data_IF_574312485542
#
_entry.id   IF_574312485542
#
_cell.length_a   1.000
_cell.length_b   1.000
_cell.length_c   1.000
_cell.angle_alpha   90.00
_cell.angle_beta   90.00
_cell.angle_gamma   90.00
#
_symmetry.space_group_name_H-M   'P 1'
#
loop_
_entity.id
_entity.type
_entity.pdbx_description
1 polymer ?
#
# COMPACT_ATOMS: atom_id res chain seq x y z
N UNK A 1 6.90 4.38 -5.01
CA UNK A 1 5.30 4.08 -3.94
C UNK A 1 5.18 5.49 -3.70
N UNK A 2 3.85 5.81 -3.97
CA UNK A 2 3.24 7.41 -3.45
C UNK A 2 1.69 7.77 -3.92
N UNK A 3 1.50 8.11 -2.80
CA UNK A 3 -0.74 8.29 -2.81
C UNK A 3 -0.53 9.56 -3.88
N UNK A 4 -0.04 10.33 -3.87
CA UNK A 4 -0.26 11.59 -5.08
C UNK A 4 0.60 11.68 -5.82
N UNK A 5 1.58 10.67 -6.03
CA UNK A 5 2.35 11.05 -7.25
C UNK A 5 3.43 12.36 -7.68
N UNK A 6 2.78 13.13 -6.67
CA UNK A 6 4.05 14.83 -6.95
C UNK A 6 4.47 14.57 -5.54
N UNK A 7 5.37 13.82 -4.54
CA UNK A 7 6.16 14.04 -3.65
C UNK A 7 7.65 14.30 -4.30
N UNK A 8 7.85 15.33 -3.98
CA UNK A 8 9.21 15.76 -4.86
C UNK A 8 10.00 14.76 -4.62
N UNK A 9 10.68 13.97 -3.13
CA UNK A 9 11.90 13.69 -2.77
C UNK A 9 11.63 12.56 -3.78
N UNK A 10 10.69 11.75 -3.58
CA UNK A 10 10.19 9.91 -4.46
C UNK A 10 10.47 10.52 -6.02
N UNK A 11 9.80 11.92 -6.44
CA UNK A 11 10.37 12.01 -7.85
C UNK A 11 11.30 12.52 -8.79
N UNK A 12 12.28 13.30 -7.51
CA UNK A 12 13.62 12.79 -7.43
C UNK A 12 15.00 12.42 -7.63
N UNK A 13 14.23 10.80 -6.66
CA UNK A 13 15.31 9.48 -6.43
C UNK A 13 14.86 8.34 -7.68
N UNK A 14 13.84 8.70 -8.33
CA UNK A 14 13.49 8.26 -9.54
C UNK A 14 13.99 8.69 -10.48
N UNK A 15 14.26 9.80 -10.95
CA UNK A 15 14.79 10.48 -12.21
C UNK A 15 16.29 10.34 -11.89
N UNK A 16 17.05 10.11 -10.84
CA UNK A 16 18.30 9.85 -10.16
C UNK A 16 18.83 8.35 -10.66
N UNK A 17 17.68 7.38 -10.22
CA UNK A 17 17.67 6.11 -10.19
C UNK A 17 17.85 5.53 -12.13
N UNK A 18 17.06 6.47 -12.71
CA UNK A 18 16.42 6.31 -13.89
C UNK A 18 18.07 6.63 -14.71
N UNK A 19 18.39 7.67 -14.34
CA UNK A 19 19.73 8.08 -15.17
C UNK A 19 21.08 7.24 -14.59
N UNK A 20 21.19 6.11 -13.69
CA UNK A 20 22.10 5.58 -13.56
C UNK A 20 21.51 3.99 -14.09
N UNK A 21 20.50 3.82 -15.34
CA UNK A 21 19.61 3.06 -15.90
C UNK A 21 18.64 2.19 -15.11
N UNK A 22 18.47 2.25 -13.89
CA UNK A 22 17.50 1.30 -13.46
C UNK A 22 16.17 1.59 -14.14
N UNK A 23 15.49 0.45 -14.17
CA UNK A 23 14.17 -0.38 -14.24
C UNK A 23 13.29 0.23 -13.32
N UNK A 24 12.45 0.73 -13.44
CA UNK A 24 11.34 1.57 -12.47
C UNK A 24 9.96 1.34 -12.61
N UNK A 25 9.62 0.56 -11.39
CA UNK A 25 8.00 0.45 -11.27
C UNK A 25 7.65 1.32 -10.05
N UNK A 26 6.13 1.96 -10.69
CA UNK A 26 5.72 2.97 -10.07
C UNK A 26 4.33 2.54 -9.26
N UNK A 27 3.85 2.05 -8.01
CA UNK A 27 2.95 1.77 -7.20
C UNK A 27 2.11 3.07 -6.77
N UNK A 28 1.22 3.57 -7.49
CA UNK A 28 0.55 5.07 -7.44
C UNK A 28 -1.04 5.19 -7.54
N UNK A 29 -1.13 6.05 -6.57
CA UNK A 29 -3.12 6.33 -6.73
C UNK A 29 -3.45 7.49 -7.52
N UNK A 30 -2.76 8.15 -7.37
CA UNK A 30 -2.79 9.59 -8.23
C UNK A 30 -2.69 9.22 -10.03
N UNK A 31 -3.93 9.43 -10.85
CA UNK A 31 -3.97 9.10 -12.28
C UNK A 31 -3.02 10.31 -13.00
N UNK A 32 -2.20 10.14 -13.74
CA UNK A 32 -1.45 11.12 -14.64
C UNK A 32 -0.89 11.74 -14.14
N UNK A 33 0.03 11.86 -12.45
CA UNK A 33 0.71 12.16 -11.99
C UNK A 33 2.04 12.67 -12.52
N UNK A 34 2.78 13.85 -12.32
CA UNK A 34 4.16 13.53 -12.48
C UNK A 34 5.03 12.37 -12.40
N UNK A 35 5.43 11.99 -10.79
CA UNK A 35 5.73 10.38 -11.24
C UNK A 35 5.16 9.05 -12.01
N UNK A 36 3.71 9.18 -12.65
CA UNK A 36 3.79 8.09 -13.97
C UNK A 36 4.13 8.12 -14.69
N UNK A 37 4.63 9.62 -15.28
CA UNK A 37 5.89 9.93 -16.45
C UNK A 37 6.98 9.57 -16.22
N UNK A 38 7.43 8.97 -15.06
CA UNK A 38 8.73 9.40 -15.15
C UNK A 38 8.88 7.18 -14.65
N UNK A 39 7.98 6.78 -14.25
CA UNK A 39 8.32 5.04 -14.38
C UNK A 39 8.63 4.28 -15.98
N UNK A 40 9.01 3.41 -15.65
CA UNK A 40 8.90 2.63 -16.57
C UNK A 40 7.37 1.34 -16.80
N UNK A 41 6.99 1.19 -16.16
CA UNK A 41 5.72 0.41 -15.70
C UNK A 41 4.61 1.02 -14.66
N UNK A 42 3.87 0.48 -14.61
CA UNK A 42 2.82 1.40 -13.26
C UNK A 42 1.64 0.15 -12.76
N UNK A 43 1.29 0.66 -11.59
CA UNK A 43 0.56 -0.53 -10.81
C UNK A 43 -0.23 0.61 -10.41
N UNK A 44 -1.76 0.78 -11.14
CA UNK A 44 -2.62 1.97 -10.24
C UNK A 44 -3.18 0.66 -9.15
N UNK A 45 -3.87 1.63 -7.95
CA UNK A 45 -4.29 0.72 -6.69
C UNK A 45 -5.58 1.37 -6.73
N UNK A 46 -6.20 1.62 -7.34
CA UNK A 46 -7.66 2.22 -7.59
C UNK A 46 -8.17 2.52 -6.23
N UNK A 47 -7.78 3.20 -4.95
CA UNK A 47 -7.86 3.52 -3.43
C UNK A 47 -9.24 4.84 -3.92
N UNK A 48 -9.11 5.58 -5.36
CA UNK A 48 -9.86 6.49 -5.60
C UNK A 48 -9.39 8.09 -4.52
N UNK A 49 -9.82 8.84 -4.60
CA UNK A 49 -9.54 10.06 -3.53
C UNK A 49 -9.21 10.63 -2.23
N UNK A 50 -8.12 10.79 -1.43
CA UNK A 50 -8.24 10.82 -0.80
C UNK A 50 -8.74 11.74 0.17
N UNK A 51 -9.43 12.60 0.97
CA UNK A 51 -9.45 13.80 1.44
C UNK A 51 -8.26 14.07 2.93
N UNK A 52 -8.77 12.89 3.37
CA UNK A 52 -8.14 12.97 5.06
C UNK A 52 -6.36 13.16 4.72
N UNK A 53 -5.54 13.82 5.63
CA UNK A 53 -4.08 14.01 5.49
C UNK A 53 -3.75 12.54 6.06
N UNK A 54 -3.89 11.75 6.88
CA UNK A 54 -3.41 11.15 7.47
C UNK A 54 -3.95 9.99 5.99
N UNK A 55 -3.08 8.93 5.59
CA UNK A 55 -3.41 8.26 4.82
C UNK A 55 -4.27 6.59 5.37
N UNK A 56 -5.12 6.39 4.57
CA UNK A 56 -5.58 4.96 5.64
C UNK A 56 -6.00 3.45 4.52
N UNK A 57 -6.93 4.38 3.06
CA UNK A 57 -7.32 3.33 2.29
C UNK A 57 -6.23 2.93 1.51
N UNK A 58 -5.74 3.90 0.98
CA UNK A 58 -4.01 4.21 -0.16
C UNK A 58 -2.72 3.74 0.45
N UNK A 59 -2.95 3.46 1.74
CA UNK A 59 -1.63 2.51 2.29
C UNK A 59 -2.38 0.87 2.46
N UNK A 60 -3.82 0.45 2.49
CA UNK A 60 -4.05 -1.02 2.82
C UNK A 60 -3.58 -1.52 0.88
N UNK A 61 -4.34 -0.28 0.22
CA UNK A 61 -4.28 -1.16 -1.21
C UNK A 61 -2.78 -0.74 -1.94
N UNK A 62 -1.71 -0.13 -1.09
CA UNK A 62 -0.37 -0.26 -1.63
C UNK A 62 0.14 -1.40 -0.85
N UNK A 63 -0.18 -2.16 0.17
CA UNK A 63 0.31 -3.09 0.29
C UNK A 63 -0.41 -4.52 -0.22
N UNK A 64 -1.35 -4.44 -0.60
CA UNK A 64 -2.30 -5.22 -1.39
C UNK A 64 -1.26 -5.20 -2.79
N UNK A 65 -1.23 -4.32 -3.23
CA UNK A 65 -0.42 -4.31 -4.98
C UNK A 65 0.67 -4.82 -4.20
N UNK A 66 2.10 -4.34 -3.19
CA UNK A 66 2.80 -4.71 -3.16
C UNK A 66 3.01 -6.91 -2.64
N UNK A 67 1.81 -7.12 -1.99
CA UNK A 67 1.43 -8.38 -1.70
C UNK A 67 1.47 -9.55 -3.13
N UNK A 68 0.46 -8.87 -4.26
CA UNK A 68 0.68 -9.17 -5.35
C UNK A 68 1.72 -9.17 -6.25
N UNK A 69 2.91 -8.49 -6.37
CA UNK A 69 3.65 -8.11 -6.92
C UNK A 69 4.61 -9.03 -6.58
N UNK A 70 4.93 -9.59 -5.27
CA UNK A 70 5.38 -10.21 -4.24
C UNK A 70 5.07 -11.49 -4.71
N UNK A 71 4.03 -12.03 -5.04
CA UNK A 71 3.62 -13.81 -4.89
C UNK A 71 3.54 -13.87 -6.75
N UNK A 72 3.33 -12.64 -7.66
CA UNK A 72 4.15 -12.73 -8.98
C UNK A 72 5.12 -13.02 -9.15
N UNK A 73 6.32 -12.06 -8.49
CA UNK A 73 7.75 -11.92 -8.85
C UNK A 73 7.83 -13.96 -8.36
N UNK A 74 7.62 -14.04 -7.24
CA UNK A 74 8.18 -15.53 -6.36
C UNK A 74 7.51 -16.42 -7.63
N UNK A 75 6.68 -16.46 -8.27
CA UNK A 75 5.75 -17.78 -8.97
C UNK A 75 6.68 -17.75 -10.23
N UNK A 76 6.84 -16.00 -10.81
CA UNK A 76 7.88 -16.33 -11.94
C UNK A 76 9.29 -16.94 -12.10
N UNK A 77 10.00 -16.61 -10.48
CA UNK A 77 11.25 -16.73 -10.14
C UNK A 77 11.28 -18.53 -9.76
N UNK A 78 10.27 -19.47 -9.88
CA UNK A 78 10.23 -20.39 -9.53
C UNK A 78 9.78 -20.64 -7.73
N UNK A 79 10.10 -20.06 -7.06
CA UNK A 79 10.59 -20.18 -5.56
C UNK A 79 9.00 -20.34 -4.84
N UNK A 80 7.92 -19.90 -5.45
CA UNK A 80 6.44 -19.90 -4.80
C UNK A 80 5.87 -21.40 -5.61
N UNK A 81 5.42 -21.86 -4.59
CA UNK A 81 4.35 -23.14 -5.19
C UNK A 81 3.13 -22.56 -5.81
N UNK A 82 2.55 -22.94 -7.01
CA UNK A 82 1.20 -22.68 -7.35
C UNK A 82 0.30 -22.66 -6.12
N UNK A 83 0.37 -23.64 -5.40
CA UNK A 83 -0.51 -23.95 -4.14
C UNK A 83 -0.45 -22.74 -2.70
N UNK A 84 0.53 -22.57 -2.89
CA UNK A 84 0.62 -21.50 -1.88
C UNK A 84 0.26 -20.02 -2.68
N UNK A 85 0.31 -20.15 -3.61
CA UNK A 85 0.05 -18.71 -4.46
C UNK A 85 -1.55 -18.68 -4.51
N UNK A 86 -2.02 -19.75 -4.82
CA UNK A 86 -3.88 -19.69 -5.04
C UNK A 86 -4.21 -19.59 -3.52
N UNK A 87 -3.39 -20.05 -2.79
CA UNK A 87 -3.95 -19.76 -0.62
C UNK A 87 -4.12 -18.01 -0.94
N UNK A 88 -2.41 -18.04 -1.06
CA UNK A 88 -2.81 -16.13 -0.15
C UNK A 88 -3.62 -15.62 -1.39
N UNK A 89 -3.84 -15.45 -2.89
CA UNK A 89 -4.96 -15.09 -3.23
C UNK A 89 -6.00 -15.20 -2.78
N UNK A 90 -6.68 -16.39 -2.47
CA UNK A 90 -7.96 -16.77 -1.65
C UNK A 90 -8.04 -15.75 -0.60
N UNK A 91 -6.94 -15.94 0.65
CA UNK A 91 -6.80 -14.80 1.61
C UNK A 91 -6.86 -13.63 1.71
N UNK A 92 -6.45 -13.05 0.09
CA UNK A 92 -6.52 -11.21 -0.08
C UNK A 92 -7.91 -11.50 -0.82
N UNK A 93 -8.80 -12.10 -0.94
CA UNK A 93 -10.31 -11.78 -1.52
C UNK A 93 -10.88 -12.18 -0.35
N UNK A 94 -10.60 -12.35 0.61
CA UNK A 94 -11.33 -11.87 1.79
C UNK A 94 -11.35 -11.10 2.88
N UNK A 95 -9.94 -10.47 2.41
CA UNK A 95 -9.58 -9.35 3.36
C UNK A 95 -10.62 -8.52 3.70
N UNK A 96 -11.61 -8.04 2.09
CA UNK A 96 -12.53 -7.23 2.76
C UNK A 96 -13.81 -6.95 3.72
N UNK A 97 -13.85 -8.17 4.26
CA UNK A 97 -14.79 -8.91 5.00
C UNK A 97 -14.18 -8.83 6.63
N UNK A 98 -12.92 -9.29 6.21
CA UNK A 98 -11.88 -9.25 7.63
C UNK A 98 -11.92 -7.70 8.71
N UNK A 99 -12.38 -6.87 8.02
CA UNK A 99 -11.43 -5.14 7.58
C UNK A 99 -12.70 -4.80 7.84
N UNK A 100 -14.12 -4.89 7.57
CA UNK A 100 -15.46 -5.31 8.13
C UNK A 100 -15.42 -5.18 9.24
N UNK A 101 -15.00 -6.58 9.90
CA UNK A 101 -15.01 -7.32 11.05
C UNK A 101 -14.32 -6.25 12.52
N UNK A 102 -13.26 -5.28 11.67
CA UNK A 102 -12.15 -5.12 12.61
C UNK A 102 -13.25 -3.46 12.60
N UNK A 103 -13.39 -3.09 11.44
CA UNK A 103 -14.54 -1.33 11.68
C UNK A 103 -15.75 -1.61 12.50
N UNK A 104 -16.18 -3.10 12.80
CA UNK A 104 -17.76 -3.34 13.45
C UNK A 104 -17.01 -3.28 14.93
N UNK A 105 -15.75 -2.90 15.65
CA UNK A 105 -15.32 -2.88 16.64
C UNK A 105 -14.96 -1.56 17.09
N UNK A 106 -15.67 -0.82 16.27
CA UNK A 106 -15.07 1.27 16.02
C UNK A 106 -15.27 1.85 17.69
N UNK A 107 -16.71 1.08 18.06
CA UNK A 107 -16.98 1.95 19.89
C UNK A 107 -16.06 1.12 21.03
N UNK A 108 -15.54 -0.07 20.55
CA UNK A 108 -14.69 -0.25 21.70
C UNK A 108 -13.32 -0.20 21.69
N UNK A 109 -13.03 0.32 19.97
CA UNK A 109 -11.79 1.10 19.80
C UNK A 109 -11.98 2.38 20.38
N UNK A 110 -12.80 3.20 20.38
CA UNK A 110 -13.44 4.30 20.97
C UNK A 110 -13.57 4.43 22.25
N UNK A 111 -13.66 3.57 23.33
CA UNK A 111 -13.70 3.59 24.31
C UNK A 111 -12.19 3.00 24.91
N UNK A 112 -10.96 2.06 24.33
CA UNK A 112 -9.87 2.52 24.53
C UNK A 112 -9.18 3.53 24.23
N UNK A 113 -9.61 4.59 23.24
CA UNK A 113 -8.83 5.76 23.29
C UNK A 113 -9.05 6.56 23.83
N UNK A 114 -10.35 6.73 24.61
CA UNK A 114 -10.85 7.99 25.60
C UNK A 114 -10.05 7.55 26.53
N UNK A 115 -9.26 6.31 27.15
CA UNK A 115 -8.67 6.07 28.20
C UNK A 115 -6.74 6.86 28.09
N UNK A 116 -6.57 7.37 26.85
CA UNK A 116 -5.59 7.61 26.32
C UNK A 116 -5.48 9.50 25.69
N UNK A 117 -6.58 9.69 26.08
CA UNK A 117 -6.97 11.44 25.61
C UNK A 117 -5.82 12.22 26.38
N UNK A 118 -5.06 11.87 27.66
CA UNK A 118 -4.41 12.53 28.14
C UNK A 118 -2.76 12.22 28.03
N UNK A 119 -2.61 11.29 27.56
CA UNK A 119 -1.28 10.33 27.21
C UNK A 119 -0.62 11.40 25.84
N UNK A 120 0.94 11.69 26.49
CA UNK A 120 1.58 12.88 25.94
C UNK A 120 2.86 11.96 25.07
N UNK A 121 2.92 11.13 25.27
CA UNK A 121 3.58 9.49 24.13
C UNK A 121 2.87 8.61 24.42
N UNK A 122 3.08 7.18 22.81
CA UNK A 122 2.95 6.60 22.86
C UNK A 122 3.85 5.30 22.23
N UNK A 123 4.29 3.59 22.41
CA UNK A 123 5.14 3.24 22.10
C UNK A 123 4.57 2.14 21.49
N UNK A 124 4.31 1.60 20.10
CA UNK A 124 4.00 0.72 18.97
C UNK A 124 5.00 -0.33 18.70
N UNK A 125 4.50 -1.43 19.30
CA UNK A 125 5.51 -2.45 19.41
C UNK A 125 4.98 -3.45 18.24
N UNK A 126 6.01 -4.04 17.27
CA UNK A 126 5.35 -5.20 15.98
C UNK A 126 6.72 -6.17 15.70
#
# INVERSE_FOLDING_TARGET
>A
ISQSGETADTIAAVKEARKRGAKVLGIVNAKESSLTREVDGLVYIHAGPEIGVASTKAYIAMLTALTLLALMLGKIRSVLDSDFVKEKIRELKILPQQIERVLDKKDMIRDIASNYLNARSFLYLG
#
